data_IF_941823423784
#
_entry.id   IF_941823423784
#
_cell.length_a   1.000
_cell.length_b   1.000
_cell.length_c   1.000
_cell.angle_alpha   90.00
_cell.angle_beta   90.00
_cell.angle_gamma   90.00
#
_symmetry.space_group_name_H-M   'P 1'
#
loop_
_entity.id
_entity.type
_entity.pdbx_description
1 polymer ?
#
# COMPACT_ATOMS: atom_id res chain seq x y z
N UNK A 1 -18.68 1.93 -20.11
CA UNK A 1 -17.97 2.90 -21.31
C UNK A 1 -17.55 1.96 -21.98
N UNK A 2 -18.01 1.75 -23.28
CA UNK A 2 -17.60 1.00 -24.59
C UNK A 2 -16.03 2.03 -24.72
N UNK A 3 -14.90 1.19 -24.61
CA UNK A 3 -13.85 1.11 -24.89
C UNK A 3 -12.42 1.98 -23.60
N UNK A 4 -12.65 1.49 -22.48
CA UNK A 4 -12.33 1.64 -21.54
C UNK A 4 -12.17 0.28 -20.54
N UNK A 5 -12.85 -0.63 -21.41
CA UNK A 5 -12.83 -1.76 -20.49
C UNK A 5 -11.04 -2.49 -20.93
N UNK A 6 -10.49 -2.41 -21.19
CA UNK A 6 -9.26 -2.79 -21.79
C UNK A 6 -8.26 -2.57 -20.37
N UNK A 7 -8.38 -1.42 -19.47
CA UNK A 7 -8.11 -0.94 -18.55
C UNK A 7 -8.04 -2.60 -17.36
N UNK A 8 -9.69 -3.17 -17.38
CA UNK A 8 -10.07 -3.84 -16.73
C UNK A 8 -9.30 -5.66 -16.87
N UNK A 9 -8.88 -5.63 -17.94
CA UNK A 9 -8.34 -7.01 -18.41
C UNK A 9 -7.15 -6.85 -17.50
N UNK A 10 -7.43 -8.57 -17.07
CA UNK A 10 -6.11 -9.29 -16.41
C UNK A 10 -4.62 -9.24 -17.20
N UNK A 11 -3.83 -8.91 -17.36
CA UNK A 11 -2.07 -9.23 -17.34
C UNK A 11 -1.68 -10.66 -16.95
N UNK A 12 -1.55 -11.52 -18.05
CA UNK A 12 -0.58 -12.34 -17.56
C UNK A 12 0.91 -12.23 -16.98
N UNK A 13 1.12 -13.07 -16.46
CA UNK A 13 2.40 -13.25 -15.87
C UNK A 13 3.18 -13.33 -17.11
N UNK A 14 3.00 -13.10 -18.11
CA UNK A 14 4.27 -13.08 -19.37
C UNK A 14 4.15 -11.59 -19.97
N UNK A 15 3.12 -10.72 -19.37
CA UNK A 15 2.87 -9.76 -19.80
C UNK A 15 3.06 -8.44 -18.57
N UNK A 16 3.04 -8.59 -17.55
CA UNK A 16 3.57 -7.86 -16.17
C UNK A 16 4.00 -9.01 -15.14
N UNK A 17 5.17 -8.89 -14.81
CA UNK A 17 5.88 -9.39 -13.86
C UNK A 17 5.47 -8.41 -12.21
N UNK A 18 5.25 -9.15 -11.32
CA UNK A 18 5.10 -8.60 -10.05
C UNK A 18 6.68 -8.92 -9.60
N UNK A 19 7.55 -9.49 -10.04
CA UNK A 19 8.91 -9.48 -9.15
C UNK A 19 8.95 -10.47 -7.80
N UNK A 20 7.74 -11.28 -8.15
CA UNK A 20 7.89 -11.51 -6.36
C UNK A 20 7.41 -10.71 -5.21
N UNK A 21 6.90 -9.64 -5.57
CA UNK A 21 5.93 -8.73 -4.78
C UNK A 21 4.91 -9.12 -4.94
N UNK A 22 4.03 -8.86 -3.56
CA UNK A 22 2.75 -8.99 -3.65
C UNK A 22 1.67 -8.08 -4.24
N UNK A 23 0.51 -8.12 -4.64
CA UNK A 23 0.29 -7.34 -5.16
C UNK A 23 -0.42 -6.18 -4.22
N UNK A 24 -0.41 -4.81 -4.53
CA UNK A 24 0.10 -3.39 -3.69
C UNK A 24 -1.68 -2.77 -3.97
N UNK A 25 -2.09 -2.79 -3.25
CA UNK A 25 -3.15 -1.96 -3.45
C UNK A 25 -3.17 -0.07 -2.94
N UNK A 26 -1.88 0.15 -2.78
CA UNK A 26 -1.76 1.18 -1.96
C UNK A 26 -0.78 1.71 -2.65
N UNK A 27 -0.38 0.94 -4.22
CA UNK A 27 0.52 1.53 -5.01
C UNK A 27 -0.21 3.00 -5.35
N UNK A 28 0.77 3.56 -6.35
CA UNK A 28 -0.01 5.17 -6.68
C UNK A 28 -0.43 4.83 -8.01
N UNK A 29 0.10 3.59 -8.43
CA UNK A 29 -0.35 3.57 -9.51
C UNK A 29 -1.90 2.94 -9.66
N UNK A 30 -2.29 2.20 -8.83
CA UNK A 30 -3.51 1.84 -8.57
C UNK A 30 -4.69 2.77 -8.63
N UNK A 31 -5.76 2.30 -9.59
CA UNK A 31 -6.61 3.16 -9.63
C UNK A 31 -7.77 3.17 -8.38
N UNK A 32 -8.44 4.63 -8.29
CA UNK A 32 -9.29 4.86 -6.81
C UNK A 32 -10.80 4.16 -7.36
N UNK A 33 -11.69 4.22 -6.42
CA UNK A 33 -12.73 3.38 -6.60
C UNK A 33 -13.84 3.56 -7.96
N UNK A 34 -14.19 5.30 -7.98
CA UNK A 34 -14.45 5.69 -9.39
C UNK A 34 -13.79 6.25 -10.27
N UNK A 35 -12.92 5.38 -10.64
CA UNK A 35 -12.38 5.57 -12.12
C UNK A 35 -12.75 4.84 -12.96
N UNK A 36 -13.22 5.79 -14.17
CA UNK A 36 -13.82 5.34 -15.49
C UNK A 36 -14.99 5.69 -15.10
N UNK A 37 -15.82 6.07 -13.98
CA UNK A 37 -17.00 6.45 -13.95
C UNK A 37 -17.37 7.45 -14.87
N UNK A 38 -18.81 7.49 -15.47
CA UNK A 38 -19.68 8.50 -16.23
C UNK A 38 -20.26 9.37 -14.87
N UNK A 39 -20.78 9.04 -13.62
CA UNK A 39 -20.99 9.30 -12.78
C UNK A 39 -19.90 9.70 -11.60
N UNK A 40 -19.79 11.01 -11.09
CA UNK A 40 -18.61 10.80 -10.38
C UNK A 40 -18.78 10.29 -8.59
N UNK A 41 -19.89 10.29 -8.43
CA UNK A 41 -20.57 9.43 -7.04
C UNK A 41 -21.00 8.15 -7.02
N UNK A 42 -20.36 7.39 -8.45
CA UNK A 42 -20.45 5.96 -8.55
C UNK A 42 -19.14 4.99 -8.54
N UNK A 43 -19.12 3.76 -7.62
CA UNK A 43 -18.26 3.04 -7.54
C UNK A 43 -18.01 2.30 -8.69
N UNK A 44 -16.88 2.03 -9.16
CA UNK A 44 -16.69 1.15 -10.70
C UNK A 44 -15.54 -0.07 -10.12
N UNK A 45 -14.77 0.67 -9.39
CA UNK A 45 -14.27 -0.29 -8.74
C UNK A 45 -14.06 -0.68 -7.60
N UNK A 46 -14.27 -2.06 -7.18
CA UNK A 46 -14.60 -2.60 -5.57
C UNK A 46 -13.42 -3.68 -5.65
N UNK A 47 -13.07 -3.63 -4.31
CA UNK A 47 -11.67 -4.34 -3.48
C UNK A 47 -12.22 -5.16 -3.28
N UNK A 48 -11.89 -7.02 -3.73
CA UNK A 48 -12.47 -8.70 -2.83
C UNK A 48 -12.46 -8.26 -1.54
N UNK A 49 -11.70 -7.79 -0.91
CA UNK A 49 -11.76 -7.36 0.57
C UNK A 49 -12.32 -6.02 1.01
N UNK A 50 -13.45 -5.68 1.03
CA UNK A 50 -14.09 -4.37 1.15
C UNK A 50 -13.53 -3.55 2.25
N UNK A 51 -13.15 -3.73 3.12
CA UNK A 51 -12.60 -3.16 4.57
C UNK A 51 -11.22 -2.22 3.41
N UNK A 52 -10.41 -2.63 2.59
CA UNK A 52 -9.37 -2.21 1.51
C UNK A 52 -10.15 -1.21 0.80
N UNK A 53 -10.92 -1.01 0.56
CA UNK A 53 -12.29 -0.05 -0.32
C UNK A 53 -11.56 1.26 -0.40
N UNK A 54 -11.14 1.76 0.58
CA UNK A 54 -11.00 3.63 0.98
C UNK A 54 -9.36 3.36 0.88
N UNK A 55 -8.25 2.39 0.71
CA UNK A 55 -6.89 2.22 0.67
C UNK A 55 -6.71 2.12 -0.60
N UNK A 56 -7.74 1.90 -1.40
CA UNK A 56 -7.18 2.26 -3.32
C UNK A 56 -7.05 3.77 -3.64
N UNK A 57 -6.37 4.23 -4.62
CA UNK A 57 -6.19 5.43 -5.39
C UNK A 57 -5.44 6.29 -4.79
N UNK A 58 -5.16 6.16 -3.37
CA UNK A 58 -3.80 7.22 -3.38
C UNK A 58 -3.21 7.95 -3.98
N UNK A 59 -2.96 8.95 -3.79
CA UNK A 59 -1.57 10.03 -4.98
C UNK A 59 -0.71 10.89 -3.23
N UNK A 60 -0.45 10.57 -2.34
CA UNK A 60 0.23 10.64 -1.66
C UNK A 60 1.86 9.99 -2.09
N UNK A 61 2.12 9.15 -2.40
CA UNK A 61 3.40 9.16 -3.28
C UNK A 61 3.27 7.70 -3.43
N UNK A 62 4.32 7.58 -4.08
CA UNK A 62 5.05 5.96 -4.20
C UNK A 62 4.47 5.02 -2.97
N UNK A 63 4.47 3.54 -3.19
CA UNK A 63 3.91 2.83 -1.82
C UNK A 63 5.50 2.12 -1.39
N UNK A 64 5.96 1.38 -0.26
CA UNK A 64 6.88 0.58 -0.57
C UNK A 64 7.14 -0.37 -1.30
N UNK A 65 6.13 -1.13 -1.97
CA UNK A 65 6.21 -1.98 -2.50
C UNK A 65 6.54 -1.45 -4.05
N UNK A 66 5.95 0.17 -4.77
CA UNK A 66 6.59 0.57 -5.93
C UNK A 66 7.95 0.75 -5.53
N UNK A 67 7.93 1.21 -4.76
CA UNK A 67 9.90 1.81 -4.40
C UNK A 67 10.92 0.55 -4.36
N UNK A 68 10.39 -0.35 -3.86
CA UNK A 68 11.07 -1.83 -4.02
C UNK A 68 11.14 -2.45 -5.20
N UNK A 69 10.24 -2.57 -6.17
CA UNK A 69 10.15 -2.75 -7.66
C UNK A 69 11.21 -2.11 -8.22
N UNK A 70 10.90 -0.67 -7.36
CA UNK A 70 11.87 0.34 -9.02
C UNK A 70 13.66 -0.59 -8.83
N UNK A 71 13.82 -0.71 -7.34
CA UNK A 71 15.18 -0.86 -6.93
C UNK A 71 15.87 -2.48 -6.68
N UNK A 72 14.58 -2.78 -7.36
CA UNK A 72 15.20 -4.14 -7.64
C UNK A 72 15.80 -4.13 -9.22
N UNK A 73 14.83 -3.22 -10.30
CA UNK A 73 14.78 -3.16 -11.38
C UNK A 73 16.26 -2.32 -11.70
N UNK A 74 16.40 -1.28 -11.32
CA UNK A 74 17.98 -0.70 -11.35
C UNK A 74 18.55 -0.25 -10.71
N UNK A 75 18.40 -0.45 -9.29
CA UNK A 75 19.28 -0.87 -8.57
C UNK A 75 19.68 -1.53 -7.47
N UNK A 76 19.26 -3.07 -8.03
CA UNK A 76 19.93 -4.55 -7.37
C UNK A 76 21.32 -4.61 -7.26
N UNK A 77 22.24 -3.92 -8.43
CA UNK A 77 23.72 -4.44 -7.65
C UNK A 77 24.48 -3.45 -7.17
N UNK A 78 23.51 -2.43 -6.27
CA UNK A 78 24.39 -1.08 -5.63
C UNK A 78 24.61 -2.07 -4.24
N UNK A 79 24.34 -3.28 -3.71
CA UNK A 79 24.84 -3.40 -2.37
C UNK A 79 24.68 -4.94 -2.78
N UNK A 80 24.90 -5.29 -3.60
CA UNK A 80 25.67 -7.04 -3.96
C UNK A 80 27.07 -7.25 -3.18
N UNK A 81 27.03 -8.16 -2.23
CA UNK A 81 27.90 -8.38 -1.43
C UNK A 81 27.40 -7.78 0.27
N UNK A 82 26.44 -6.94 0.07
CA UNK A 82 25.66 -6.65 1.74
C UNK A 82 25.60 -7.90 2.43
N UNK A 83 25.94 -7.34 4.05
CA UNK A 83 25.92 -8.71 4.97
C UNK A 83 24.36 -8.53 5.91
N UNK A 84 24.05 -7.04 5.32
CA UNK A 84 23.07 -6.60 6.20
C UNK A 84 21.57 -7.99 6.06
N UNK A 85 21.04 -7.59 7.35
CA UNK A 85 19.64 -8.81 7.00
C UNK A 85 18.43 -7.48 7.76
N UNK A 86 17.74 -7.80 6.78
CA UNK A 86 16.70 -6.91 6.58
C UNK A 86 15.20 -8.16 7.01
N UNK A 87 14.33 -7.87 8.18
CA UNK A 87 13.33 -8.21 8.25
C UNK A 87 12.25 -8.05 7.88
N UNK A 88 10.83 -8.69 7.56
CA UNK A 88 9.50 -8.53 7.69
C UNK A 88 9.58 -7.71 6.21
N UNK A 89 10.36 -7.98 5.03
CA UNK A 89 10.31 -7.61 3.75
C UNK A 89 11.01 -6.04 3.71
N UNK A 90 11.42 -5.66 4.29
CA UNK A 90 12.75 -4.85 4.42
C UNK A 90 13.93 -5.58 3.21
N UNK A 91 14.38 -4.71 2.81
CA UNK A 91 15.71 -4.53 2.10
C UNK A 91 16.51 -3.63 2.30
N UNK A 92 18.07 -3.94 1.82
CA UNK A 92 19.41 -3.16 2.37
C UNK A 92 18.50 -1.80 1.03
N UNK A 93 19.18 -0.61 2.22
CA UNK A 93 19.30 0.96 1.20
C UNK A 93 19.53 0.69 0.69
N UNK A 94 19.67 1.23 -1.05
CA UNK A 94 20.67 1.25 -2.62
C UNK A 94 21.29 2.56 -1.78
N UNK A 95 20.98 3.28 -0.69
CA UNK A 95 21.72 4.77 -1.26
C UNK A 95 22.78 4.14 0.35
N UNK A 96 22.58 3.77 1.17
CA UNK A 96 23.60 3.00 2.36
C UNK A 96 23.13 1.63 2.27
N UNK A 97 23.92 0.53 1.90
CA UNK A 97 24.18 -1.13 2.12
C UNK A 97 24.17 -1.41 3.16
N UNK A 98 24.39 -0.21 4.49
CA UNK A 98 24.76 -1.14 6.24
C UNK A 98 23.45 -0.62 6.73
N UNK A 99 22.17 -0.02 6.11
CA UNK A 99 20.69 -0.12 6.37
C UNK A 99 19.83 -0.51 5.49
N UNK A 100 18.68 -1.39 6.25
CA UNK A 100 17.75 -1.56 6.14
C UNK A 100 16.15 -0.68 5.28
N UNK A 101 16.01 0.22 4.32
CA UNK A 101 14.38 0.47 4.08
C UNK A 101 13.44 -0.39 3.88
N UNK A 102 12.71 0.01 5.25
CA UNK A 102 12.10 -0.99 6.20
C UNK A 102 10.37 0.00 5.68
N UNK A 103 9.57 -1.28 6.15
CA UNK A 103 8.07 -1.34 5.35
C UNK A 103 7.43 0.07 6.40
N UNK A 104 6.74 0.52 6.14
CA UNK A 104 6.09 1.40 6.50
C UNK A 104 5.14 1.30 8.12
N UNK A 105 5.05 1.63 9.45
CA UNK A 105 4.97 1.19 10.61
C UNK A 105 6.38 0.55 11.32
N UNK A 106 7.54 0.04 10.49
CA UNK A 106 8.62 -0.47 11.14
C UNK A 106 9.93 0.07 10.76
N UNK A 107 10.71 -0.11 11.71
CA UNK A 107 11.88 0.59 12.03
C UNK A 107 13.04 -0.40 12.60
N UNK A 108 14.30 0.74 13.11
CA UNK A 108 15.67 0.19 13.63
C UNK A 108 16.20 -0.49 12.13
N UNK A 109 17.55 -1.14 13.14
CA UNK A 109 18.73 -1.32 11.91
C UNK A 109 18.17 -2.61 11.14
N UNK A 110 17.09 -3.53 11.37
CA UNK A 110 16.81 -4.66 10.67
C UNK A 110 15.20 -4.78 10.25
N UNK A 111 14.77 -3.84 10.58
CA UNK A 111 13.04 -3.54 10.58
C UNK A 111 11.97 -4.39 11.64
N UNK A 112 12.56 -4.76 12.75
CA UNK A 112 11.96 -5.64 13.37
C UNK A 112 11.12 -4.97 14.78
N UNK A 113 11.78 -3.58 15.15
CA UNK A 113 11.30 -2.73 15.95
C UNK A 113 10.05 -2.28 15.10
N UNK A 114 8.99 -1.21 15.57
CA UNK A 114 7.84 -0.60 15.30
C UNK A 114 9.00 0.91 15.02
N UNK A 115 8.48 1.53 13.68
CA UNK A 115 8.92 2.90 13.47
C UNK A 115 8.72 3.41 14.04
N UNK A 116 9.67 4.72 15.06
CA UNK A 116 9.43 5.54 16.12
C UNK A 116 8.24 7.10 15.47
N UNK A 117 7.09 7.24 16.30
CA UNK A 117 6.16 8.33 15.91
C UNK A 117 6.85 9.60 15.90
N UNK A 118 6.00 10.35 14.98
CA UNK A 118 6.18 11.74 14.97
C UNK A 118 6.44 12.44 16.26
N UNK A 119 4.92 12.17 17.38
CA UNK A 119 4.55 12.53 18.44
C UNK A 119 5.36 11.78 19.46
N UNK A 120 6.19 12.08 19.96
CA UNK A 120 7.22 11.52 21.11
C UNK A 120 6.16 10.49 22.34
N UNK A 121 4.28 11.44 22.70
CA UNK A 121 3.55 10.63 23.28
C UNK A 121 2.89 9.50 23.06
N UNK A 122 3.34 9.02 21.75
CA UNK A 122 2.53 8.31 21.17
C UNK A 122 2.72 6.89 20.25
N UNK A 123 2.67 5.91 20.31
CA UNK A 123 3.30 4.70 19.40
C UNK A 123 3.64 3.57 20.50
N UNK A 124 5.02 2.70 19.98
CA UNK A 124 5.34 1.96 20.68
C UNK A 124 4.90 0.25 20.43
N UNK A 125 5.58 -0.74 20.65
CA UNK A 125 5.42 -1.91 20.97
C UNK A 125 4.13 -2.03 22.16
N UNK A 126 2.89 -2.75 21.94
CA UNK A 126 2.33 -3.21 23.26
C UNK A 126 2.20 -4.59 22.80
N UNK A 127 1.49 -5.14 23.87
CA UNK A 127 1.50 -6.54 24.02
C UNK A 127 -0.02 -7.44 24.24
N UNK A 128 -0.62 -7.95 23.77
CA UNK A 128 -1.88 -8.35 23.40
C UNK A 128 -2.17 -9.57 23.99
N UNK A 129 -2.80 -9.49 25.68
CA UNK A 129 -2.94 -10.52 26.50
C UNK A 129 -4.09 -11.67 26.01
N UNK A 130 -4.06 -12.98 26.50
CA UNK A 130 -4.58 -13.99 26.81
C UNK A 130 -6.16 -13.92 27.33
N UNK A 131 -7.02 -13.80 26.80
CA UNK A 131 -8.46 -13.84 27.81
C UNK A 131 -8.77 -12.48 28.49
N UNK A 132 -7.97 -11.02 28.21
CA UNK A 132 -8.22 -9.70 28.61
C UNK A 132 -8.58 -8.71 27.42
N UNK A 133 -9.48 -8.58 27.14
CA UNK A 133 -9.29 -7.24 26.51
C UNK A 133 -8.69 -6.18 26.63
N UNK A 134 -8.12 -5.53 25.88
CA UNK A 134 -7.17 -4.35 25.87
C UNK A 134 -7.87 -3.31 24.57
N UNK A 135 -7.47 -1.64 24.92
CA UNK A 135 -8.21 -0.77 24.59
C UNK A 135 -7.08 -0.03 23.94
N UNK A 136 -6.27 0.40 22.70
CA UNK A 136 -6.08 1.78 21.86
C UNK A 136 -6.95 2.85 21.89
N UNK A 137 -6.97 3.82 22.29
CA UNK A 137 -7.64 5.24 22.28
C UNK A 137 -6.62 6.02 21.56
N UNK A 138 -6.87 6.73 20.71
CA UNK A 138 -5.58 7.26 20.35
C UNK A 138 -6.53 9.00 19.15
N UNK A 139 -5.86 10.14 20.01
CA UNK A 139 -6.24 11.54 19.01
C UNK A 139 -5.65 12.42 18.73
N UNK A 140 -4.74 12.88 17.94
CA UNK A 140 -3.62 13.80 17.43
C UNK A 140 -3.32 13.94 16.29
N UNK A 141 -2.88 14.59 16.16
CA UNK A 141 -2.40 15.02 14.73
C UNK A 141 -0.74 14.81 14.10
N UNK A 142 -0.27 13.95 14.64
CA UNK A 142 0.65 13.57 14.26
C UNK A 142 0.69 12.12 14.02
N UNK A 143 1.64 11.91 13.25
CA UNK A 143 1.95 10.35 13.04
C UNK A 143 2.59 9.27 13.69
N UNK A 144 1.37 8.29 14.39
CA UNK A 144 1.62 7.50 14.96
C UNK A 144 1.89 6.14 15.00
N UNK A 145 2.52 5.14 15.26
CA UNK A 145 2.99 4.09 15.01
C UNK A 145 2.89 2.98 16.70
N UNK A 146 2.28 1.67 16.62
CA UNK A 146 2.08 0.90 17.05
C UNK A 146 2.19 -0.17 16.68
N UNK A 147 2.73 -1.18 17.34
CA UNK A 147 3.21 -2.64 16.93
C UNK A 147 2.63 -3.24 17.98
N UNK A 148 1.41 -4.65 17.94
CA UNK A 148 0.81 -4.97 18.83
C UNK A 148 1.27 -6.66 18.87
N UNK A 149 1.91 -7.10 19.91
CA UNK A 149 2.40 -8.52 19.60
C UNK A 149 2.11 -9.66 20.35
N UNK A 150 1.88 -10.82 20.27
CA UNK A 150 1.64 -11.94 21.52
C UNK A 150 3.12 -12.70 21.70
N UNK A 151 2.43 -13.10 23.32
CA UNK A 151 4.13 -13.72 23.54
C UNK A 151 3.80 -15.25 23.17
N UNK A 152 2.29 -15.78 23.02
CA UNK A 152 2.14 -17.34 22.60
C UNK A 152 2.23 -17.54 21.41
N UNK A 153 2.42 -16.75 20.29
CA UNK A 153 2.47 -17.09 18.73
C UNK A 153 0.75 -17.29 18.59
N UNK A 154 0.02 -16.35 19.42
CA UNK A 154 -1.66 -16.40 19.25
C UNK A 154 -1.85 -15.32 18.25
N UNK A 155 -2.66 -15.71 17.24
CA UNK A 155 -2.89 -14.80 16.21
C UNK A 155 -4.37 -13.22 17.18
N UNK A 156 -4.24 -12.36 16.97
CA UNK A 156 -4.53 -11.21 17.16
C UNK A 156 -5.92 -10.82 17.02
N UNK A 157 -7.15 -10.68 17.75
CA UNK A 157 -8.25 -10.61 17.24
C UNK A 157 -8.44 -8.86 17.48
N UNK A 158 -9.09 -8.10 17.00
CA UNK A 158 -9.41 -6.58 17.10
C UNK A 158 -10.72 -6.18 16.33
N UNK A 159 -11.19 -5.23 16.99
CA UNK A 159 -12.64 -4.33 16.49
C UNK A 159 -11.94 -3.12 16.82
N UNK A 160 -12.02 -2.43 15.30
CA UNK A 160 -11.95 -0.98 15.90
C UNK A 160 -13.54 -0.73 15.61
N UNK A 161 -13.48 0.03 16.86
CA UNK A 161 -14.73 0.49 17.55
C UNK A 161 -15.49 1.98 16.75
N UNK A 162 -14.21 2.89 16.80
CA UNK A 162 -14.54 4.32 16.18
C UNK A 162 -13.26 4.80 15.91
N UNK A 163 -13.43 5.63 14.81
CA UNK A 163 -12.74 6.54 13.60
C UNK A 163 -13.33 7.68 13.29
N UNK A 164 -12.58 8.67 13.22
CA UNK A 164 -12.93 9.99 13.03
C UNK A 164 -11.61 11.19 12.45
N UNK A 165 -11.19 10.85 11.24
CA UNK A 165 -10.60 11.73 10.28
C UNK A 165 -11.61 12.12 9.16
N UNK A 166 -10.99 12.71 8.40
CA UNK A 166 -11.58 13.42 7.19
C UNK A 166 -12.27 12.33 6.84
N UNK A 167 -13.54 12.50 6.14
CA UNK A 167 -14.18 11.33 5.53
C UNK A 167 -13.72 11.44 3.74
N UNK A 168 -13.69 10.13 3.36
CA UNK A 168 -13.52 10.42 1.89
C UNK A 168 -13.39 8.79 1.26
N UNK A 169 -14.03 8.89 -0.17
CA UNK A 169 -14.10 7.78 -0.61
C UNK A 169 -12.28 7.03 -0.89
N UNK A 170 -11.21 7.60 -1.32
CA UNK A 170 -9.64 7.09 -0.70
C UNK A 170 -9.48 8.20 0.36
N UNK A 171 -8.80 7.19 1.48
CA UNK A 171 -8.63 7.79 3.19
C UNK A 171 -7.46 9.14 2.88
N UNK A 172 -7.49 9.96 2.71
CA UNK A 172 -6.04 11.21 2.91
C UNK A 172 -5.72 10.86 4.39
N UNK A 173 -6.12 10.96 5.53
CA UNK A 173 -5.82 11.22 6.99
C UNK A 173 -7.03 9.75 7.31
N UNK A 174 -6.10 9.02 7.73
CA UNK A 174 -6.41 7.31 8.37
C UNK A 174 -5.97 7.12 9.60
N UNK A 175 -6.65 5.92 10.09
CA UNK A 175 -6.06 5.09 10.56
C UNK A 175 -6.24 3.20 9.71
N UNK A 176 -4.43 3.20 9.57
CA UNK A 176 -4.15 1.88 8.73
C UNK A 176 -3.86 0.83 9.20
N UNK A 177 -3.94 -0.20 9.48
CA UNK A 177 -3.98 -1.75 10.19
C UNK A 177 -3.69 -2.63 9.57
N UNK A 178 -2.56 -2.65 9.30
CA UNK A 178 -1.30 -4.40 9.14
C UNK A 178 -1.74 -5.55 9.75
N UNK A 179 -2.67 -6.32 9.26
CA UNK A 179 -2.78 -7.49 10.00
C UNK A 179 -2.44 -8.84 8.85
N UNK A 180 -2.12 -8.74 7.73
CA UNK A 180 -2.02 -9.70 7.40
C UNK A 180 -0.52 -10.62 7.25
N UNK A 181 -0.16 -11.53 6.46
CA UNK A 181 1.06 -12.26 6.72
C UNK A 181 2.70 -11.25 6.03
N UNK A 182 2.20 -9.99 5.28
CA UNK A 182 3.07 -9.25 4.88
C UNK A 182 2.98 -8.21 5.38
N UNK A 183 3.79 -7.33 5.88
CA UNK A 183 3.68 -6.16 6.07
C UNK A 183 4.11 -4.75 4.74
N UNK A 184 5.11 -5.33 3.49
CA UNK A 184 5.19 -4.56 2.83
C UNK A 184 4.03 -3.82 2.40
N UNK A 185 2.94 -4.81 2.14
CA UNK A 185 1.38 -4.33 1.46
C UNK A 185 0.79 -3.43 2.48
N UNK A 186 0.61 -1.96 1.59
CA UNK A 186 -0.61 -1.40 2.64
C UNK A 186 -1.43 -2.51 3.85
N UNK A 187 -1.71 -1.79 4.28
CA UNK A 187 -2.71 -2.35 5.50
C UNK A 187 -4.47 -1.34 4.93
N UNK A 188 -5.34 -2.36 5.47
CA UNK A 188 -6.59 -1.69 5.56
C UNK A 188 -6.72 -0.03 5.52
N UNK A 189 -7.57 1.12 4.96
CA UNK A 189 -7.39 2.16 6.13
C UNK A 189 -8.66 2.52 5.72
N UNK A 190 -8.94 3.51 7.51
CA UNK A 190 -10.08 3.58 7.77
C UNK A 190 -10.17 5.13 8.03
N UNK A 191 -11.09 6.06 7.72
CA UNK A 191 -11.40 7.53 7.65
C UNK A 191 -12.18 8.42 7.95
N UNK A 192 -13.23 7.16 7.79
CA UNK A 192 -15.15 7.46 7.78
C UNK A 192 -15.27 6.54 9.17
N UNK A 193 -16.94 6.95 9.62
CA UNK A 193 -17.14 5.78 10.92
C UNK A 193 -18.04 4.90 10.65
N UNK A 194 -16.89 3.83 10.49
CA UNK A 194 -16.97 2.96 9.95
C UNK A 194 -17.69 1.51 11.40
N UNK A 195 -18.41 1.49 11.77
CA UNK A 195 -18.34 0.66 13.25
C UNK A 195 -18.53 -1.18 13.04
N UNK A 196 -17.35 -1.42 13.85
CA UNK A 196 -17.24 -2.67 14.50
C UNK A 196 -16.67 -3.17 13.83
N UNK A 197 -15.23 -2.72 13.10
CA UNK A 197 -14.67 -3.70 11.92
C UNK A 197 -14.22 -4.18 12.53
N UNK A 198 -14.64 -6.35 12.87
CA UNK A 198 -13.87 -7.43 13.55
C UNK A 198 -13.02 -8.19 12.52
N UNK A 199 -11.65 -7.98 12.83
CA UNK A 199 -10.27 -9.22 12.47
C UNK A 199 -9.78 -9.75 13.29
N UNK A 200 -9.54 -10.66 12.41
CA UNK A 200 -8.45 -11.38 13.18
C UNK A 200 -7.27 -11.38 12.15
N UNK A 201 -5.94 -11.41 12.63
CA UNK A 201 -4.81 -11.03 12.10
C UNK A 201 -4.21 -12.34 11.52
N UNK A 202 -3.70 -12.08 10.50
CA UNK A 202 -3.03 -13.43 9.52
C UNK A 202 -1.59 -14.20 10.62
N UNK A 203 -0.97 -13.06 11.17
CA UNK A 203 -0.10 -13.19 12.02
C UNK A 203 0.16 -13.28 13.66
N UNK A 204 0.66 -13.35 14.78
CA UNK A 204 1.29 -13.29 16.25
C UNK A 204 1.48 -11.31 16.09
N UNK A 205 1.46 -10.81 14.98
CA UNK A 205 1.35 -9.24 15.00
C UNK A 205 0.50 -8.64 14.41
N UNK A 206 0.45 -7.31 14.74
CA UNK A 206 -0.38 -6.32 14.09
C UNK A 206 0.74 -5.14 13.99
N UNK A 207 0.40 -4.22 12.83
CA UNK A 207 0.76 -2.40 13.18
C UNK A 207 -0.29 -1.84 13.04
N UNK A 208 -0.93 -1.02 13.80
CA UNK A 208 -1.15 0.49 13.89
C UNK A 208 -0.80 1.52 13.63
N UNK A 209 -1.30 2.12 12.33
CA UNK A 209 -0.37 3.60 12.08
C UNK A 209 -1.94 4.58 11.53
N UNK A 210 -1.41 5.74 12.68
CA UNK A 210 -2.51 6.85 12.90
C UNK A 210 -1.46 7.95 11.84
N UNK A 211 -2.32 8.41 10.82
CA UNK A 211 -1.43 9.83 10.28
C UNK A 211 -3.07 10.75 9.55
N UNK A 212 -2.99 11.56 9.99
CA UNK A 212 -4.15 12.57 10.21
C UNK A 212 -3.24 13.57 9.03
N UNK A 213 -2.31 12.94 7.84
CA UNK A 213 -2.16 13.58 6.14
C UNK A 213 -2.76 15.30 6.35
N UNK A 214 -2.28 16.40 7.55
CA UNK A 214 -2.15 17.63 7.29
C UNK A 214 -3.71 18.14 7.66
N UNK A 215 -4.55 17.05 7.88
CA UNK A 215 -5.85 17.76 8.25
C UNK A 215 -5.93 18.27 10.23
N UNK A 216 -6.76 18.94 10.56
CA UNK A 216 -6.50 19.00 12.32
C UNK A 216 -6.29 18.21 12.95
N UNK A 217 -7.13 17.11 13.51
CA UNK A 217 -6.64 16.17 14.18
C UNK A 217 -7.18 15.00 13.96
N UNK A 218 -6.93 13.69 14.17
CA UNK A 218 -7.23 12.21 13.56
C UNK A 218 -7.71 11.77 14.95
N UNK A 219 -8.51 10.78 15.29
CA UNK A 219 -8.61 9.98 16.51
C UNK A 219 -9.42 8.77 15.80
N UNK A 220 -9.29 7.61 16.92
CA UNK A 220 -9.54 6.53 16.53
C UNK A 220 -9.67 5.62 18.12
N UNK A 221 -10.30 4.11 18.21
CA UNK A 221 -10.55 3.20 19.45
C UNK A 221 -10.87 2.14 18.66
N UNK A 222 -9.55 1.87 19.55
CA UNK A 222 -9.26 -0.12 18.82
C UNK A 222 -9.17 -1.14 20.24
N UNK A 223 -10.13 -2.12 20.34
CA UNK A 223 -9.86 -3.36 21.15
C UNK A 223 -9.41 -4.20 20.42
N UNK A 224 -8.51 -4.90 21.17
CA UNK A 224 -7.68 -6.02 21.00
C UNK A 224 -7.77 -6.91 22.21
N UNK A 225 -7.28 -8.60 21.41
CA UNK A 225 -6.96 -9.70 22.64
C UNK A 225 -6.08 -10.49 21.33
N UNK A 226 -5.18 -11.09 21.86
CA UNK A 226 -4.58 -12.57 21.77
C UNK A 226 -5.71 -13.78 21.81
N UNK A 227 -6.02 -13.96 20.41
CA UNK A 227 -6.96 -14.87 20.21
C UNK A 227 -6.38 -16.36 19.97
N UNK A 228 -6.66 -17.36 21.20
CA UNK A 228 -6.16 -18.57 21.19
C UNK A 228 -7.04 -19.11 20.45
N UNK A 229 -8.30 -19.29 20.10
CA UNK A 229 -9.45 -20.35 20.04
C UNK A 229 -9.24 -20.44 18.19
N UNK A 230 -8.80 -19.08 17.39
CA UNK A 230 -8.12 -19.33 16.21
C UNK A 230 -6.83 -20.00 15.52
N UNK A 231 -6.64 -20.80 16.52
CA UNK A 231 -5.40 -21.37 16.69
C UNK A 231 -4.18 -20.63 15.96
N UNK A 232 -2.81 -21.00 16.23
CA UNK A 232 -1.60 -20.61 15.55
C UNK A 232 -1.80 -19.76 14.43
N UNK A 233 -0.95 -18.84 14.10
CA UNK A 233 -0.72 -18.15 12.80
C UNK A 233 -0.45 -19.45 12.28
N UNK A 234 -0.52 -19.37 10.44
CA UNK A 234 -0.04 -20.55 9.73
C UNK A 234 1.38 -19.92 9.54
N UNK A 235 2.35 -20.91 9.15
CA UNK A 235 3.76 -20.65 8.62
C UNK A 235 3.62 -19.46 7.21
N UNK A 236 4.49 -18.25 7.33
CA UNK A 236 4.39 -17.64 6.64
C UNK A 236 5.09 -18.29 5.23
N UNK A 237 4.15 -18.29 3.91
CA UNK A 237 4.38 -18.95 2.57
C UNK A 237 6.07 -18.45 1.79
N UNK A 238 7.04 -19.69 1.74
CA UNK A 238 8.13 -18.78 1.24
C UNK A 238 7.89 -17.86 0.45
N UNK A 239 8.57 -16.40 0.67
CA UNK A 239 8.53 -15.21 0.10
C UNK A 239 9.25 -15.43 -1.77
N UNK A 240 8.26 -15.00 -2.91
CA UNK A 240 8.81 -15.56 -3.84
C UNK A 240 10.15 -15.49 -4.30
N UNK A 241 10.66 -16.32 -4.95
CA UNK A 241 12.03 -15.74 -5.62
C UNK A 241 12.28 -14.78 -6.42
N UNK A 242 13.09 -13.56 -6.12
CA UNK A 242 13.24 -12.77 -7.74
C UNK A 242 14.32 -13.12 -8.62
N UNK A 243 14.38 -13.67 -9.27
CA UNK A 243 15.70 -13.38 -10.03
C UNK A 243 15.70 -12.25 -11.19
N UNK A 244 16.90 -11.57 -10.98
CA UNK A 244 17.13 -10.51 -11.73
C UNK A 244 16.98 -10.96 -13.02
N UNK A 245 16.42 -9.97 -13.54
CA UNK A 245 16.02 -9.97 -15.39
C UNK A 245 15.04 -11.36 -15.82
N UNK A 246 14.47 -11.62 -15.13
CA UNK A 246 13.21 -12.23 -15.59
C UNK A 246 12.59 -11.17 -15.97
N UNK A 247 12.39 -10.10 -15.55
CA UNK A 247 11.34 -9.15 -16.08
C UNK A 247 11.89 -8.23 -17.60
N UNK A 248 12.91 -8.88 -17.58
CA UNK A 248 13.11 -8.41 -19.00
C UNK A 248 12.65 -9.00 -20.02
N UNK A 249 11.75 -8.03 -20.94
CA UNK A 249 11.03 -8.46 -21.88
C UNK A 249 10.91 -7.46 -22.84
N UNK A 250 11.05 -8.24 -24.44
CA UNK A 250 10.84 -7.27 -25.73
C UNK A 250 9.01 -6.95 -25.28
N UNK A 251 9.69 -5.54 -25.62
CA UNK A 251 7.86 -4.85 -26.09
C UNK A 251 6.85 -5.83 -26.49
N UNK A 252 5.78 -5.64 -26.51
CA UNK A 252 4.97 -6.46 -27.04
C UNK A 252 4.79 -5.71 -28.79
N UNK A 253 5.10 -6.87 -29.48
CA UNK A 253 5.03 -6.74 -30.75
C UNK A 253 6.77 -6.36 -31.57
N UNK A 254 7.91 -6.83 -30.66
CA UNK A 254 9.26 -6.96 -31.24
C UNK A 254 9.63 -8.37 -31.19
N UNK A 255 9.48 -9.08 -32.10
CA UNK A 255 10.47 -9.71 -31.96
C UNK A 255 11.80 -9.53 -32.78
N UNK A 256 12.90 -10.04 -31.69
CA UNK A 256 14.16 -9.96 -31.95
C UNK A 256 14.85 -8.26 -32.71
N UNK A 257 15.51 -7.67 -31.56
CA UNK A 257 16.51 -7.08 -31.40
C UNK A 257 17.11 -7.23 -30.35
N UNK A 258 18.40 -7.26 -29.78
CA UNK A 258 18.69 -6.86 -28.48
C UNK A 258 18.78 -5.81 -28.28
N UNK A 259 19.03 -5.19 -26.56
CA UNK A 259 19.05 -4.15 -26.56
C UNK A 259 18.47 -3.70 -25.26
N UNK A 260 19.40 -3.40 -24.05
CA UNK A 260 19.18 -3.48 -22.89
C UNK A 260 17.90 -2.16 -22.59
N UNK A 261 16.80 -2.18 -21.59
CA UNK A 261 15.95 -1.39 -21.42
C UNK A 261 15.93 -0.12 -21.75
N UNK A 262 16.85 0.98 -21.98
CA UNK A 262 17.33 2.42 -21.17
C UNK A 262 16.86 3.23 -23.03
N UNK A 263 16.24 2.18 -24.33
CA UNK A 263 16.09 3.10 -25.27
C UNK A 263 14.37 2.91 -25.58
N UNK A 264 13.59 2.65 -24.91
CA UNK A 264 12.44 2.26 -25.01
C UNK A 264 11.44 3.18 -24.62
N UNK A 265 11.68 3.42 -23.03
CA UNK A 265 10.66 4.59 -22.21
C UNK A 265 10.26 5.36 -23.09
N UNK A 266 11.28 6.65 -24.00
CA UNK A 266 10.32 7.87 -24.65
C UNK A 266 9.51 7.32 -25.76
N UNK A 267 10.00 6.24 -26.47
CA UNK A 267 9.27 6.09 -27.64
C UNK A 267 8.19 5.03 -27.97
N UNK A 268 8.09 4.69 -26.62
CA UNK A 268 6.58 3.43 -26.54
C UNK A 268 5.47 4.13 -26.26
N UNK A 269 5.19 5.46 -25.55
CA UNK A 269 4.06 6.01 -25.60
C UNK A 269 3.12 5.76 -26.33
N UNK A 270 3.32 5.90 -27.64
CA UNK A 270 1.78 5.53 -28.30
C UNK A 270 1.79 4.23 -28.68
N UNK A 271 2.04 3.13 -27.89
CA UNK A 271 1.42 1.84 -28.22
C UNK A 271 0.30 1.19 -27.44
N UNK A 272 -0.31 1.88 -26.82
CA UNK A 272 -1.27 1.42 -25.49
C UNK A 272 -2.26 1.62 -26.80
N UNK A 273 -2.44 1.94 -27.77
CA UNK A 273 -3.88 1.91 -28.95
C UNK A 273 -4.30 0.83 -29.29
N UNK A 274 -5.56 1.10 -28.99
CA UNK A 274 -7.03 0.72 -30.11
C UNK A 274 -6.43 0.92 -30.87
N UNK A 275 -6.06 0.31 -31.92
CA UNK A 275 -5.66 0.41 -33.79
C UNK A 275 -6.81 0.95 -34.63
N UNK A 276 -8.29 1.08 -33.87
CA UNK A 276 -9.07 1.63 -34.57
C UNK A 276 -9.96 3.28 -34.04
N UNK A 277 -9.25 3.87 -32.66
CA UNK A 277 -9.26 5.17 -32.13
C UNK A 277 -8.30 5.70 -31.37
N UNK A 278 -6.90 6.02 -32.53
CA UNK A 278 -5.65 6.51 -31.52
C UNK A 278 -5.90 7.92 -31.00
N UNK A 279 -7.27 8.45 -31.04
CA UNK A 279 -7.05 10.11 -30.95
C UNK A 279 -7.83 10.10 -29.01
N UNK A 280 -8.59 8.99 -28.72
CA UNK A 280 -9.53 9.10 -27.80
C UNK A 280 -8.85 8.98 -26.47
N UNK A 281 -7.78 7.69 -26.63
CA UNK A 281 -7.17 7.44 -25.30
C UNK A 281 -6.17 8.35 -24.49
N UNK A 282 -5.86 9.65 -25.67
CA UNK A 282 -4.54 10.35 -25.31
C UNK A 282 -5.61 11.44 -24.73
N UNK A 283 -6.47 11.71 -24.95
CA UNK A 283 -7.66 12.67 -24.09
C UNK A 283 -7.98 12.21 -22.67
N UNK A 284 -8.37 10.56 -22.42
CA UNK A 284 -8.50 10.37 -20.89
C UNK A 284 -7.17 10.99 -20.14
N UNK A 285 -6.25 10.42 -21.01
CA UNK A 285 -5.26 10.48 -19.86
C UNK A 285 -4.67 11.76 -19.38
N UNK A 286 -4.87 12.85 -20.28
CA UNK A 286 -4.35 14.12 -20.17
C UNK A 286 -5.33 14.88 -19.30
N UNK A 287 -6.72 14.31 -19.75
CA UNK A 287 -7.82 15.22 -19.21
C UNK A 287 -8.10 14.59 -17.70
N UNK A 288 -7.87 13.60 -17.13
CA UNK A 288 -7.71 13.17 -15.85
C UNK A 288 -6.68 13.78 -14.85
N UNK A 289 -5.43 14.05 -15.44
CA UNK A 289 -4.73 14.73 -15.14
C UNK A 289 -4.77 16.79 -14.97
N UNK A 290 -5.07 17.22 -16.08
CA UNK A 290 -5.10 18.06 -15.92
C UNK A 290 -6.87 18.36 -15.31
N UNK A 291 -7.81 18.04 -15.20
CA UNK A 291 -9.32 18.26 -14.79
C UNK A 291 -9.07 18.10 -13.24
N UNK A 292 -7.74 16.98 -13.07
CA UNK A 292 -7.68 16.99 -11.22
C UNK A 292 -7.19 18.33 -11.30
N UNK A 293 -5.76 18.67 -11.77
CA UNK A 293 -5.41 19.83 -11.52
C UNK A 293 -5.90 20.98 -11.91
N UNK A 294 -6.95 21.34 -12.31
CA UNK A 294 -7.92 22.60 -12.46
C UNK A 294 -9.14 23.06 -11.34
N UNK A 295 -9.64 22.03 -11.21
CA UNK A 295 -10.65 21.85 -10.29
C UNK A 295 -9.53 21.60 -9.08
N UNK A 296 -8.62 21.52 -8.26
CA UNK A 296 -7.88 21.98 -7.48
C UNK A 296 -7.51 23.35 -7.04
N UNK A 297 -7.40 24.35 -7.92
CA UNK A 297 -7.66 25.60 -7.78
C UNK A 297 -8.09 26.61 -7.67
N UNK A 298 -9.11 25.87 -8.11
CA UNK A 298 -10.72 26.99 -8.01
C UNK A 298 -11.31 27.20 -6.37
N UNK A 299 -11.09 26.61 -5.57
CA UNK A 299 -11.14 26.94 -4.19
C UNK A 299 -10.59 28.05 -3.50
N UNK A 300 -10.39 29.25 -4.00
CA UNK A 300 -10.26 30.69 -3.58
C UNK A 300 -11.24 31.16 -4.25
N UNK A 301 -12.00 32.33 -3.11
CA UNK A 301 -12.84 33.36 -3.21
C UNK A 301 -14.59 32.90 -3.30
N UNK A 302 -15.45 32.94 -2.07
CA UNK A 302 -16.13 33.87 -1.62
C UNK A 302 -16.72 33.79 -0.52
N UNK A 303 -16.24 34.93 -0.39
CA UNK A 303 -16.84 35.69 0.68
C UNK A 303 -15.99 37.21 0.20
#
# INVERSE_FOLDING_TARGET
MGGTEGNFAKRSDLEADGMGLPYDLGSVMHYGPNAFTIDWDQITIITKDSKYQRSIGQRLGPSFIDVKQINRLYCHHMCQGTSVICLNGGYADTNNCDRCKCPPGLGGPNCASVEPSEDPFCGGELLANIGIWQHLTHRGAKKCNWKIKTEGNHRIRFILDSVSYSCSTTCQGFVEIKHNSDFQQIGFRACCDEHGIEVISEQAEILVISDPQGVKVGAFTLRYIADTGSGAPLPKPPPPAWIPGRENRAFRGVQNKGGVIEKFILNSIPRVRDPDRPVESVASILTDYFASSLLGVNKRRRK
#
